data_IF_474227043902
#
_entry.id   IF_474227043902
#
_cell.length_a   1.000
_cell.length_b   1.000
_cell.length_c   1.000
_cell.angle_alpha   90.00
_cell.angle_beta   90.00
_cell.angle_gamma   90.00
#
_symmetry.space_group_name_H-M   'P 1'
#
loop_
_entity.id
_entity.type
_entity.pdbx_description
1 polymer ?
#
# COMPACT_ATOMS: atom_id res chain seq x y z
N UNK A 1 -12.24 -32.80 1.08
CA UNK A 1 -11.35 -32.29 1.57
C UNK A 1 -10.26 -32.35 0.50
N UNK A 2 -9.73 -30.55 0.72
CA UNK A 2 -8.81 -30.58 -0.18
C UNK A 2 -7.46 -30.73 0.43
N UNK A 3 -6.65 -31.48 -0.25
CA UNK A 3 -5.18 -32.10 0.23
C UNK A 3 -4.45 -30.52 0.05
N UNK A 4 -3.71 -29.99 1.16
CA UNK A 4 -2.78 -28.96 0.99
C UNK A 4 -1.29 -29.77 1.29
N UNK A 5 -0.42 -29.92 0.55
CA UNK A 5 0.81 -30.83 0.56
C UNK A 5 2.11 -29.98 0.27
N UNK A 6 1.79 -28.53 0.11
CA UNK A 6 2.72 -27.74 -0.90
C UNK A 6 2.10 -26.44 -0.10
N UNK A 7 3.39 -25.52 -0.09
CA UNK A 7 2.91 -23.77 -0.10
C UNK A 7 2.04 -23.16 -1.43
N UNK A 8 2.13 -23.90 -2.77
CA UNK A 8 1.38 -23.23 -3.48
C UNK A 8 0.22 -23.88 -3.31
N UNK A 9 -0.43 -25.29 -3.05
CA UNK A 9 -1.64 -25.68 -2.77
C UNK A 9 -2.45 -24.83 -1.96
N UNK A 10 -1.75 -24.15 -0.88
CA UNK A 10 -2.01 -23.48 0.42
C UNK A 10 -2.33 -22.20 -0.45
N UNK A 11 -1.48 -21.76 -1.39
CA UNK A 11 -1.74 -20.05 -1.85
C UNK A 11 -3.03 -20.26 -3.14
N UNK A 12 -2.81 -21.40 -3.66
CA UNK A 12 -4.32 -22.03 -4.21
C UNK A 12 -5.64 -21.59 -3.61
N UNK A 13 -5.54 -22.71 -2.56
CA UNK A 13 -6.69 -22.90 -1.73
C UNK A 13 -7.26 -21.39 -1.51
N UNK A 14 -5.90 -20.48 -0.77
CA UNK A 14 -6.76 -19.02 -0.04
C UNK A 14 -7.43 -18.20 -1.59
N UNK A 15 -6.44 -18.24 -2.61
CA UNK A 15 -7.45 -17.32 -3.74
C UNK A 15 -8.24 -18.33 -4.60
N UNK A 16 -8.80 -19.36 -4.54
CA UNK A 16 -9.61 -20.18 -4.82
C UNK A 16 -11.30 -19.52 -4.01
N UNK A 17 -10.99 -19.43 -2.55
CA UNK A 17 -11.88 -18.34 -1.74
C UNK A 17 -12.71 -17.35 -2.36
N UNK A 18 -14.12 -16.94 -2.19
CA UNK A 18 -14.66 -15.66 -3.01
C UNK A 18 -13.87 -14.50 -2.07
N UNK A 19 -13.85 -14.04 -3.50
CA UNK A 19 -13.50 -12.75 -3.00
C UNK A 19 -13.78 -11.70 -1.98
N UNK A 20 -15.39 -11.54 -2.79
CA UNK A 20 -16.42 -10.68 -1.74
C UNK A 20 -18.02 -10.89 -1.24
N UNK A 21 -18.29 -10.72 -0.47
CA UNK A 21 -19.65 -11.08 0.27
C UNK A 21 -20.64 -9.79 -0.16
N UNK A 22 -22.27 -9.75 -0.56
CA UNK A 22 -22.55 -8.72 -0.43
C UNK A 22 -22.73 -8.17 0.49
N UNK A 23 -23.02 -8.42 1.56
CA UNK A 23 -23.00 -7.72 3.30
C UNK A 23 -21.91 -8.00 3.83
N UNK A 24 -21.49 -7.25 4.28
CA UNK A 24 -20.46 -6.67 5.06
C UNK A 24 -20.76 -7.31 6.68
N UNK A 25 -19.88 -8.31 7.16
CA UNK A 25 -20.04 -8.49 8.68
C UNK A 25 -18.87 -9.35 9.13
N UNK A 26 -18.65 -9.38 10.14
CA UNK A 26 -17.80 -9.78 11.22
C UNK A 26 -17.84 -11.09 10.97
N UNK A 27 -18.94 -11.91 11.34
CA UNK A 27 -19.36 -13.62 11.97
C UNK A 27 -18.66 -14.26 11.30
N UNK A 28 -18.27 -14.12 9.92
CA UNK A 28 -17.16 -15.40 9.62
C UNK A 28 -15.64 -15.21 9.78
N UNK A 29 -15.50 -14.46 9.76
CA UNK A 29 -14.06 -13.96 10.51
C UNK A 29 -13.79 -14.31 12.25
N UNK A 30 -14.69 -14.05 12.79
CA UNK A 30 -14.89 -14.08 14.53
C UNK A 30 -15.41 -15.73 14.41
N UNK A 31 -15.81 -16.14 13.22
CA UNK A 31 -16.42 -17.80 13.89
C UNK A 31 -14.96 -18.60 13.32
N UNK A 32 -14.07 -18.12 12.12
CA UNK A 32 -12.74 -18.53 12.26
C UNK A 32 -11.83 -18.42 13.35
N UNK A 33 -11.75 -17.50 14.18
CA UNK A 33 -10.98 -16.97 15.25
C UNK A 33 -11.14 -17.64 16.54
N UNK A 34 -12.45 -17.79 16.54
CA UNK A 34 -12.81 -18.65 17.86
C UNK A 34 -12.40 -20.13 17.56
N UNK A 35 -12.47 -20.66 16.84
CA UNK A 35 -11.79 -21.79 15.96
C UNK A 35 -10.74 -22.26 16.68
N UNK A 36 -9.72 -21.10 16.17
CA UNK A 36 -8.63 -21.03 16.18
C UNK A 36 -7.74 -20.13 17.32
N UNK A 37 -8.46 -20.39 18.57
CA UNK A 37 -8.11 -19.76 20.12
C UNK A 37 -7.87 -18.37 20.00
N UNK A 38 -8.52 -17.56 19.29
CA UNK A 38 -8.02 -15.76 19.18
C UNK A 38 -7.05 -15.90 18.76
N UNK A 39 -5.82 -16.12 17.86
CA UNK A 39 -4.78 -15.63 17.40
C UNK A 39 -4.89 -14.10 17.13
N UNK A 40 -5.73 -12.94 17.09
CA UNK A 40 -5.19 -11.75 17.13
C UNK A 40 -5.36 -11.17 18.48
N UNK A 41 -5.90 -11.76 19.48
CA UNK A 41 -5.29 -10.91 20.64
C UNK A 41 -3.78 -11.57 21.11
N UNK A 42 -2.93 -12.42 20.31
CA UNK A 42 -1.17 -12.23 20.85
C UNK A 42 -0.65 -11.07 20.76
N UNK A 43 -1.10 -10.08 19.90
CA UNK A 43 0.03 -9.05 19.24
C UNK A 43 -0.83 -7.67 19.82
N UNK A 44 0.41 -6.72 19.69
CA UNK A 44 0.05 -5.17 19.52
C UNK A 44 0.09 -4.84 18.26
N UNK A 45 -0.97 -3.54 18.18
CA UNK A 45 -1.38 -3.31 16.66
C UNK A 45 -0.79 -1.93 16.36
N UNK A 46 -0.60 -1.56 14.96
CA UNK A 46 -0.37 -0.76 14.42
C UNK A 46 -1.12 -0.33 13.16
N UNK A 47 -2.86 0.27 13.23
CA UNK A 47 -3.69 -0.08 12.54
C UNK A 47 -3.35 0.88 11.23
N UNK A 48 -3.17 0.52 9.94
CA UNK A 48 -3.06 1.65 8.87
C UNK A 48 -4.15 1.36 7.71
N UNK A 49 -4.66 2.46 7.39
CA UNK A 49 -5.38 2.95 6.28
C UNK A 49 -5.16 3.95 5.36
N UNK A 50 -5.53 3.99 4.45
CA UNK A 50 -5.63 5.20 3.41
C UNK A 50 -5.94 4.61 1.99
N UNK A 51 -6.04 5.77 1.23
CA UNK A 51 -6.47 5.49 -0.46
C UNK A 51 -5.17 5.20 -1.20
N UNK A 52 -4.59 5.76 -0.60
CA UNK A 52 -2.86 5.91 -1.28
C UNK A 52 -1.99 6.09 -0.04
N UNK A 53 -0.27 5.43 -0.23
CA UNK A 53 0.78 5.45 0.72
C UNK A 53 0.74 4.63 1.86
N UNK A 54 -0.34 4.30 2.12
CA UNK A 54 -0.45 2.92 3.12
C UNK A 54 0.71 1.56 3.27
N UNK A 55 1.08 0.79 2.06
CA UNK A 55 2.09 0.39 2.42
C UNK A 55 4.02 1.12 2.54
N UNK A 56 3.67 2.13 2.04
CA UNK A 56 5.09 2.95 2.14
C UNK A 56 5.40 3.38 3.79
N UNK A 57 4.01 3.76 3.61
CA UNK A 57 3.89 4.39 5.53
C UNK A 57 4.59 3.29 6.09
N UNK A 58 3.74 1.93 6.36
CA UNK A 58 3.90 0.74 6.72
C UNK A 58 5.12 0.41 6.61
N UNK A 59 5.91 0.43 5.76
CA UNK A 59 7.44 0.07 5.77
C UNK A 59 8.24 1.30 6.39
N UNK A 60 8.02 2.08 6.81
CA UNK A 60 8.88 3.25 6.79
C UNK A 60 9.01 3.11 8.38
N UNK A 61 7.33 2.90 8.63
CA UNK A 61 6.76 2.65 10.37
C UNK A 61 7.90 1.33 10.82
N UNK A 62 7.65 0.31 10.03
CA UNK A 62 8.34 -1.24 10.53
C UNK A 62 9.99 -0.68 10.66
N UNK A 63 10.83 -0.22 9.75
CA UNK A 63 12.07 0.33 9.34
C UNK A 63 12.21 1.07 10.82
N UNK A 64 11.40 2.07 11.02
CA UNK A 64 11.93 3.12 12.36
C UNK A 64 11.94 2.39 13.34
N UNK A 65 10.64 1.67 13.85
CA UNK A 65 10.77 0.91 14.97
C UNK A 65 11.65 0.00 15.08
N UNK A 66 12.14 -0.88 14.31
CA UNK A 66 13.68 -1.76 14.53
C UNK A 66 15.02 -1.13 14.84
N UNK A 67 15.12 0.11 13.95
CA UNK A 67 15.91 0.65 14.73
C UNK A 67 16.21 1.17 16.60
N UNK A 68 14.61 1.24 16.89
CA UNK A 68 14.58 1.12 18.40
C UNK A 68 15.24 -0.12 19.43
N UNK A 69 15.24 -1.19 18.50
CA UNK A 69 15.79 -2.51 18.89
C UNK A 69 14.24 -3.71 19.31
N UNK A 70 13.61 -2.96 18.34
CA UNK A 70 12.07 -3.76 18.71
C UNK A 70 11.73 -4.31 17.81
N UNK A 71 11.47 -5.82 17.94
CA UNK A 71 11.36 -6.88 16.68
C UNK A 71 9.36 -6.10 16.10
N UNK A 72 9.71 -6.60 14.64
CA UNK A 72 8.39 -5.63 14.18
C UNK A 72 7.74 -6.56 13.32
N UNK A 73 6.49 -7.13 13.24
CA UNK A 73 5.63 -7.92 12.58
C UNK A 73 5.13 -6.71 11.12
N UNK A 74 4.97 -7.50 10.05
CA UNK A 74 3.82 -6.57 9.06
C UNK A 74 3.00 -7.43 8.15
N UNK A 75 2.09 -6.55 8.02
CA UNK A 75 1.27 -7.11 7.11
C UNK A 75 0.21 -6.07 5.89
N UNK A 76 0.41 -6.58 4.96
CA UNK A 76 0.28 -5.41 3.61
C UNK A 76 -0.31 -6.23 2.61
N UNK A 77 -0.90 -5.17 1.61
CA UNK A 77 -1.70 -5.80 0.40
C UNK A 77 -1.69 -4.79 -0.59
N UNK A 78 -1.57 -5.63 -1.78
CA UNK A 78 -1.46 -6.90 -2.29
C UNK A 78 0.25 -7.07 -2.77
N UNK A 79 0.49 -8.22 -2.51
CA UNK A 79 1.99 -8.56 -2.45
C UNK A 79 2.33 -8.25 -4.15
N UNK A 80 3.57 -7.92 -4.18
CA UNK A 80 4.34 -7.79 -5.66
C UNK A 80 4.91 -8.35 -6.46
N UNK A 81 5.63 -9.38 -5.65
CA UNK A 81 6.47 -10.36 -6.19
C UNK A 81 6.06 -11.80 -5.78
N UNK A 82 5.43 -12.08 -4.17
CA UNK A 82 5.51 -13.44 -3.95
C UNK A 82 4.03 -13.34 -2.73
N UNK A 83 3.67 -14.02 -2.72
CA UNK A 83 2.17 -14.16 -2.18
C UNK A 83 2.74 -14.03 -0.61
N UNK A 84 4.20 -14.17 -0.12
CA UNK A 84 4.77 -14.36 1.36
C UNK A 84 4.88 -13.12 1.76
N UNK A 85 5.32 -12.06 1.06
CA UNK A 85 5.02 -10.97 1.06
C UNK A 85 4.14 -10.45 1.93
N UNK A 86 3.37 -10.91 1.71
CA UNK A 86 2.24 -10.12 2.64
C UNK A 86 1.94 -10.15 4.22
N UNK A 87 2.54 -11.37 4.65
CA UNK A 87 2.96 -11.63 6.42
C UNK A 87 4.84 -11.20 6.30
N UNK A 88 4.89 -10.51 6.72
CA UNK A 88 6.57 -10.17 6.98
C UNK A 88 6.99 -10.40 8.35
N UNK A 89 7.44 -11.30 9.01
CA UNK A 89 8.18 -11.32 10.43
C UNK A 89 9.52 -10.27 10.42
N UNK A 90 10.10 -10.41 11.69
CA UNK A 90 11.16 -9.52 11.80
C UNK A 90 12.27 -10.11 10.99
N UNK A 91 12.53 -11.39 10.83
CA UNK A 91 13.82 -11.56 9.97
C UNK A 91 13.43 -11.51 8.54
N UNK A 92 12.04 -11.40 7.64
CA UNK A 92 11.96 -11.36 6.46
C UNK A 92 10.60 -11.85 6.18
N UNK A 93 10.22 -12.66 4.79
CA UNK A 93 8.57 -12.76 4.70
C UNK A 93 8.44 -14.26 5.23
N UNK A 94 6.91 -14.52 5.29
CA UNK A 94 6.83 -15.55 6.19
C UNK A 94 7.33 -17.07 5.41
N UNK A 95 8.16 -17.86 6.26
CA UNK A 95 8.52 -18.64 5.08
C UNK A 95 7.40 -19.99 4.67
N UNK A 96 7.80 -20.57 3.78
CA UNK A 96 6.78 -21.71 3.19
C UNK A 96 5.87 -22.88 3.80
N UNK A 97 7.02 -23.39 4.82
CA UNK A 97 7.21 -24.18 5.49
C UNK A 97 5.87 -23.85 6.62
N UNK A 98 5.90 -22.65 7.47
CA UNK A 98 4.84 -21.99 7.94
C UNK A 98 3.43 -21.55 7.68
N UNK A 99 3.86 -20.98 6.28
CA UNK A 99 2.74 -20.80 5.50
C UNK A 99 1.33 -21.98 5.21
N UNK A 100 2.23 -23.37 4.93
CA UNK A 100 1.65 -24.37 4.58
C UNK A 100 0.94 -25.21 5.71
N UNK A 101 2.03 -24.88 6.90
CA UNK A 101 1.60 -25.49 8.63
C UNK A 101 0.44 -24.79 9.26
N UNK A 102 0.54 -23.80 8.97
CA UNK A 102 -0.73 -22.95 9.04
C UNK A 102 -1.86 -23.18 8.30
N UNK A 103 -1.82 -23.08 7.07
CA UNK A 103 -2.78 -23.71 6.13
C UNK A 103 -3.69 -24.80 6.31
N UNK A 104 -2.32 -26.04 6.66
CA UNK A 104 -3.22 -27.26 6.65
C UNK A 104 -3.98 -27.26 7.97
N UNK A 105 -3.69 -26.38 9.09
CA UNK A 105 -5.05 -25.78 10.06
C UNK A 105 -6.19 -25.38 10.07
N UNK A 106 -6.07 -23.77 8.82
CA UNK A 106 -7.66 -23.24 8.75
C UNK A 106 -8.05 -23.54 7.66
N UNK A 107 -7.69 -24.69 6.64
CA UNK A 107 -8.27 -25.28 5.59
C UNK A 107 -9.79 -26.08 5.96
N UNK A 108 -9.63 -27.54 7.17
CA UNK A 108 -10.23 -28.14 7.53
C UNK A 108 -11.31 -27.30 8.26
N UNK A 109 -11.40 -25.97 8.70
CA UNK A 109 -11.93 -25.09 9.66
C UNK A 109 -12.74 -24.67 9.02
N UNK A 110 -12.28 -23.78 7.33
CA UNK A 110 -12.80 -23.35 6.56
C UNK A 110 -14.39 -23.55 5.91
N UNK A 111 -13.35 -25.29 5.45
CA UNK A 111 -14.56 -25.96 4.81
C UNK A 111 -15.68 -26.60 5.67
N UNK A 112 -15.66 -26.65 7.06
CA UNK A 112 -16.50 -26.47 8.08
C UNK A 112 -17.72 -25.30 7.82
N UNK A 113 -16.77 -24.46 8.00
CA UNK A 113 -17.75 -22.95 8.36
C UNK A 113 -18.26 -22.56 6.64
N UNK A 114 -18.25 -23.39 5.69
CA UNK A 114 -18.82 -22.96 4.38
C UNK A 114 -20.19 -23.88 4.67
N UNK A 115 -19.86 -24.64 5.16
CA UNK A 115 -21.50 -25.22 5.53
C UNK A 115 -22.05 -24.99 6.74
N UNK A 116 -21.60 -24.90 7.35
CA UNK A 116 -22.42 -24.01 8.61
C UNK A 116 -23.13 -22.82 8.81
N UNK A 117 -22.07 -21.88 8.33
CA UNK A 117 -22.76 -20.66 8.06
C UNK A 117 -23.76 -20.14 6.76
N UNK A 118 -24.98 -19.40 6.86
CA UNK A 118 -25.75 -19.36 6.08
C UNK A 118 -25.16 -18.52 4.81
N UNK A 119 -23.86 -17.79 4.67
CA UNK A 119 -24.25 -17.10 3.68
C UNK A 119 -22.55 -17.89 3.05
N UNK A 120 -22.12 -19.16 3.66
CA UNK A 120 -20.89 -19.53 3.24
C UNK A 120 -19.73 -19.19 4.37
N UNK A 121 -18.64 -20.06 4.16
CA UNK A 121 -17.43 -19.67 5.37
C UNK A 121 -16.13 -18.10 4.54
N UNK A 122 -15.64 -18.37 5.46
CA UNK A 122 -14.66 -16.94 5.30
C UNK A 122 -14.19 -16.75 3.69
N UNK A 123 -14.15 -15.96 3.55
CA UNK A 123 -13.23 -15.25 2.17
C UNK A 123 -12.19 -15.62 2.13
N UNK A 124 -11.72 -14.75 0.75
CA UNK A 124 -9.58 -14.96 0.74
C UNK A 124 -9.64 -14.03 1.58
N UNK A 125 -9.83 -13.13 1.90
CA UNK A 125 -9.23 -11.81 2.60
C UNK A 125 -9.15 -12.15 4.16
N UNK A 126 -10.53 -12.67 4.73
CA UNK A 126 -10.83 -13.39 5.74
C UNK A 126 -9.68 -14.50 6.13
N UNK A 127 -9.32 -15.69 5.36
CA UNK A 127 -8.71 -16.61 5.71
C UNK A 127 -7.05 -16.08 5.51
N UNK A 128 -7.04 -15.32 4.85
CA UNK A 128 -5.53 -14.52 4.70
C UNK A 128 -5.19 -13.71 6.16
N UNK A 129 -6.19 -12.84 6.50
CA UNK A 129 -6.34 -12.21 7.60
C UNK A 129 -6.08 -13.59 9.13
N UNK A 130 -6.69 -14.18 9.30
CA UNK A 130 -6.74 -14.96 10.15
C UNK A 130 -5.59 -16.22 10.13
N UNK A 131 -4.55 -16.39 8.83
CA UNK A 131 -3.35 -17.16 8.56
C UNK A 131 -2.27 -16.21 9.48
N UNK A 132 -2.46 -14.25 8.96
CA UNK A 132 -1.62 -13.86 9.33
C UNK A 132 -1.69 -13.52 11.14
N UNK A 133 -2.75 -13.81 11.89
CA UNK A 133 -3.00 -13.41 13.55
C UNK A 133 -2.34 -15.21 13.58
N UNK A 134 -2.33 -16.11 13.15
CA UNK A 134 -1.91 -17.17 13.37
C UNK A 134 -0.49 -17.27 13.61
N UNK A 135 -0.11 -16.89 12.27
CA UNK A 135 1.73 -16.75 12.07
C UNK A 135 1.96 -15.75 13.82
N UNK A 136 1.76 -14.14 13.64
CA UNK A 136 2.30 -13.38 14.49
C UNK A 136 1.96 -14.38 16.28
N UNK A 137 0.75 -15.15 16.27
CA UNK A 137 0.87 -16.03 17.70
C UNK A 137 1.88 -17.35 17.81
N UNK A 138 2.35 -17.79 16.65
CA UNK A 138 3.25 -18.60 16.95
C UNK A 138 4.97 -18.10 16.94
N UNK A 139 4.89 -16.81 15.98
CA UNK A 139 6.16 -16.00 15.98
C UNK A 139 6.42 -14.38 16.89
N UNK A 140 6.11 -14.30 17.80
CA UNK A 140 5.67 -13.12 18.82
C UNK A 140 6.84 -11.95 18.29
N UNK A 141 6.18 -11.20 18.16
CA UNK A 141 7.08 -9.95 17.50
C UNK A 141 5.84 -8.32 18.73
N UNK A 142 6.89 -7.58 19.31
CA UNK A 142 7.40 -6.73 19.97
C UNK A 142 5.23 -5.44 19.06
N UNK A 143 5.52 -5.88 18.26
CA UNK A 143 4.72 -5.00 17.23
C UNK A 143 3.77 -5.13 16.12
N UNK A 144 3.32 -5.53 15.59
CA UNK A 144 2.78 -5.49 14.35
C UNK A 144 1.99 -4.36 13.48
N UNK A 145 2.92 -3.81 12.28
CA UNK A 145 2.24 -2.88 11.61
C UNK A 145 1.43 -3.45 10.59
N UNK A 146 -0.22 -3.35 10.74
CA UNK A 146 -1.58 -3.94 9.90
C UNK A 146 -2.44 -3.30 9.28
N UNK A 147 -1.84 -3.32 7.87
CA UNK A 147 -2.23 -2.80 6.49
C UNK A 147 -3.57 -2.65 6.17
N UNK A 148 -4.64 -2.47 6.80
CA UNK A 148 -6.34 -2.11 6.21
C UNK A 148 -6.15 -2.96 4.38
N UNK A 149 -6.95 -3.59 4.46
CA UNK A 149 -7.30 -4.29 2.85
C UNK A 149 -7.89 -3.07 2.28
N UNK A 150 -8.91 -2.82 2.42
CA UNK A 150 -9.82 -1.59 1.40
C UNK A 150 -10.91 -1.13 2.80
N UNK A 151 -10.90 0.32 2.85
CA UNK A 151 -11.69 0.81 3.88
C UNK A 151 -11.33 0.54 5.23
N UNK A 152 -12.09 0.09 5.95
CA UNK A 152 -11.81 0.42 7.79
C UNK A 152 -12.61 0.38 8.73
N UNK A 153 -13.82 0.70 8.66
CA UNK A 153 -15.06 0.00 9.50
C UNK A 153 -15.46 -1.58 9.60
N UNK A 154 -15.18 -1.79 7.52
CA UNK A 154 -15.64 -3.37 7.71
C UNK A 154 -14.82 -4.03 7.59
N UNK A 155 -13.57 -3.58 7.46
CA UNK A 155 -12.13 -4.41 6.84
C UNK A 155 -12.12 -5.30 8.16
N UNK A 156 -11.85 -6.29 7.28
CA UNK A 156 -11.27 -8.18 8.26
C UNK A 156 -10.37 -8.03 9.32
N UNK A 157 -9.10 -7.08 9.28
CA UNK A 157 -8.49 -6.44 9.97
C UNK A 157 -9.03 -5.63 11.26
N UNK A 158 -10.05 -4.96 11.30
CA UNK A 158 -10.59 -4.17 12.35
C UNK A 158 -11.04 -4.93 13.18
N UNK A 159 -11.16 -6.45 13.25
CA UNK A 159 -11.65 -7.63 14.32
C UNK A 159 -10.66 -7.16 15.34
N UNK A 160 -9.22 -6.64 15.74
CA UNK A 160 -8.39 -6.66 16.76
C UNK A 160 -8.67 -5.89 17.72
N UNK A 161 -8.68 -6.49 18.91
CA UNK A 161 -9.50 -5.75 19.97
C UNK A 161 -8.65 -4.68 20.64
N UNK A 162 -7.37 -4.52 20.39
CA UNK A 162 -6.49 -3.50 21.11
C UNK A 162 -5.71 -2.74 20.19
N UNK A 163 -5.15 -1.55 19.92
CA UNK A 163 -4.40 -0.70 18.81
C UNK A 163 -3.67 -0.05 19.99
N UNK A 164 -2.37 0.03 19.36
CA UNK A 164 -1.81 1.03 19.70
C UNK A 164 -1.92 2.75 20.08
N UNK A 165 -1.95 2.52 18.17
CA UNK A 165 -2.34 3.72 17.47
C UNK A 165 -3.57 3.38 16.27
N UNK A 166 -4.12 4.34 15.73
CA UNK A 166 -4.09 4.14 13.76
C UNK A 166 -4.12 4.91 13.62
N UNK A 167 -3.86 4.97 11.76
CA UNK A 167 -3.42 5.57 11.07
C UNK A 167 -3.75 5.85 9.81
N UNK A 168 -4.15 7.07 9.35
CA UNK A 168 -4.94 7.01 8.06
C UNK A 168 -3.94 8.23 7.16
N UNK A 169 -3.75 7.53 5.78
CA UNK A 169 -2.23 8.29 5.39
C UNK A 169 -2.97 9.16 4.19
N UNK A 170 -3.98 8.88 3.66
CA UNK A 170 -4.72 9.84 3.07
C UNK A 170 -6.57 9.18 2.81
N UNK A 171 -6.88 10.43 1.96
CA UNK A 171 -8.68 10.15 1.18
C UNK A 171 -8.18 11.05 -0.07
N UNK A 172 -9.02 9.77 -1.16
CA UNK A 172 -8.99 9.98 -2.20
C UNK A 172 -10.31 9.09 -3.06
N UNK A 173 -10.61 9.49 -4.17
CA UNK A 173 -11.84 8.48 -4.40
C UNK A 173 -10.90 7.71 -5.35
N UNK A 174 -11.62 6.64 -4.61
CA UNK A 174 -11.15 5.08 -5.18
C UNK A 174 -11.85 4.01 -4.16
N UNK A 175 -12.36 3.14 -5.06
CA UNK A 175 -13.11 1.92 -4.56
C UNK A 175 -14.52 2.24 -4.44
N UNK A 176 -15.06 3.16 -5.38
CA UNK A 176 -16.32 4.18 -4.89
C UNK A 176 -17.18 3.36 -4.71
N UNK A 177 -17.69 2.12 -5.43
CA UNK A 177 -18.56 1.43 -5.64
C UNK A 177 -18.80 0.51 -3.99
N UNK A 178 -17.46 0.14 -3.25
CA UNK A 178 -17.86 0.06 -1.75
C UNK A 178 -17.88 1.15 -0.91
N UNK A 179 -16.97 1.88 -0.86
CA UNK A 179 -16.87 2.69 0.22
C UNK A 179 -17.15 4.14 0.19
N UNK A 180 -18.52 4.33 -1.14
CA UNK A 180 -18.61 5.57 -1.26
C UNK A 180 -18.47 6.77 -2.65
N UNK A 181 -19.07 7.42 -2.98
CA UNK A 181 -19.03 8.05 -4.05
C UNK A 181 -18.34 9.75 -3.35
N UNK A 182 -18.46 10.02 -2.58
CA UNK A 182 -17.77 11.20 -1.98
C UNK A 182 -16.62 10.87 -1.04
N UNK A 183 -15.65 12.36 -0.79
CA UNK A 183 -14.83 12.23 0.33
C UNK A 183 -14.98 11.90 1.97
N UNK A 184 -16.36 12.35 1.84
CA UNK A 184 -16.64 12.35 3.07
C UNK A 184 -17.36 10.93 3.93
N UNK A 185 -18.01 9.75 2.67
CA UNK A 185 -18.44 8.77 2.77
C UNK A 185 -16.92 8.02 2.96
N UNK A 186 -15.81 8.12 2.17
CA UNK A 186 -15.07 7.28 2.06
C UNK A 186 -13.70 7.37 3.41
N UNK A 187 -14.04 8.86 3.93
CA UNK A 187 -13.08 9.00 5.10
C UNK A 187 -14.39 8.56 6.31
N UNK A 188 -15.53 8.28 6.50
CA UNK A 188 -16.23 7.77 7.42
C UNK A 188 -16.03 6.07 7.65
N UNK A 189 -15.43 5.75 6.48
CA UNK A 189 -15.18 4.08 6.26
C UNK A 189 -13.80 3.95 6.59
N UNK A 190 -13.05 5.02 6.30
CA UNK A 190 -11.19 4.60 7.18
C UNK A 190 -11.30 5.03 8.37
N UNK A 191 -12.37 6.09 8.92
CA UNK A 191 -11.93 6.39 10.03
C UNK A 191 -12.72 5.43 11.04
N UNK A 192 -13.49 4.48 10.64
CA UNK A 192 -14.09 3.68 11.60
C UNK A 192 -12.52 2.50 12.25
N UNK A 193 -11.42 2.83 11.84
CA UNK A 193 -10.07 1.87 12.47
C UNK A 193 -9.43 3.48 14.00
N UNK A 194 -10.50 3.78 14.21
CA UNK A 194 -10.51 4.98 15.17
C UNK A 194 -10.66 4.36 16.54
N UNK A 195 -9.50 3.88 17.32
CA UNK A 195 -10.19 3.81 18.72
C UNK A 195 -10.32 4.08 19.83
N UNK A 196 -11.36 3.87 20.53
CA UNK A 196 -11.61 4.87 21.82
C UNK A 196 -10.30 5.52 22.97
N UNK A 197 -9.84 6.37 22.79
CA UNK A 197 -8.66 6.61 23.65
C UNK A 197 -7.49 6.48 23.33
N UNK A 198 -7.23 5.91 22.00
CA UNK A 198 -6.02 6.10 21.41
C UNK A 198 -5.78 6.88 20.48
N UNK A 199 -4.20 7.39 20.30
CA UNK A 199 -3.85 8.09 19.25
C UNK A 199 -4.08 7.62 17.56
N UNK A 200 -4.76 8.89 17.18
CA UNK A 200 -4.58 8.65 15.47
C UNK A 200 -3.86 9.59 15.00
N UNK A 201 -3.25 9.10 13.79
CA UNK A 201 -2.04 9.69 13.14
C UNK A 201 -2.84 10.17 11.60
N UNK A 202 -2.43 11.29 10.87
CA UNK A 202 -3.38 11.25 9.84
C UNK A 202 -1.98 12.17 8.92
N UNK A 203 -2.33 12.02 7.63
CA UNK A 203 -1.38 12.38 6.57
C UNK A 203 -2.60 13.61 6.32
N UNK A 204 -1.92 14.49 5.47
CA UNK A 204 -2.32 16.03 4.70
C UNK A 204 -4.00 15.12 4.21
N UNK A 205 -5.12 15.65 4.72
CA UNK A 205 -6.41 15.16 4.55
C UNK A 205 -7.15 16.45 3.44
N UNK A 206 -8.07 16.06 2.50
CA UNK A 206 -8.59 17.16 1.58
C UNK A 206 -9.96 17.57 3.28
N UNK A 207 -9.99 18.68 3.05
CA UNK A 207 -10.86 19.55 4.34
C UNK A 207 -12.14 18.80 4.62
N UNK A 208 -13.04 18.46 4.05
CA UNK A 208 -14.34 17.57 3.58
C UNK A 208 -13.82 15.95 4.90
N UNK A 209 -12.72 15.53 4.47
CA UNK A 209 -12.37 14.18 4.97
C UNK A 209 -11.64 14.52 6.32
N UNK A 210 -11.14 15.65 6.84
CA UNK A 210 -11.14 16.10 8.03
C UNK A 210 -11.43 16.32 8.98
N UNK A 211 -12.96 17.00 8.67
CA UNK A 211 -13.94 17.16 9.32
C UNK A 211 -14.34 15.83 9.79
N UNK A 212 -14.23 14.80 8.97
CA UNK A 212 -15.25 13.59 9.76
C UNK A 212 -14.34 12.59 10.04
N UNK A 213 -12.81 12.87 9.89
CA UNK A 213 -11.83 12.37 11.13
C UNK A 213 -11.65 12.96 11.79
N UNK A 214 -11.91 14.02 12.25
CA UNK A 214 -11.33 14.95 13.28
C UNK A 214 -12.85 14.73 14.03
N UNK A 215 -14.11 14.75 13.47
CA UNK A 215 -15.55 14.33 14.58
C UNK A 215 -15.45 12.93 14.69
N UNK A 216 -14.75 12.28 14.46
CA UNK A 216 -14.81 10.75 15.07
C UNK A 216 -13.92 10.31 15.51
N UNK A 217 -12.62 10.84 15.83
CA UNK A 217 -11.65 10.98 16.64
C UNK A 217 -11.83 11.96 18.02
N UNK A 218 -12.48 12.79 18.06
CA UNK A 218 -13.12 13.80 19.02
C UNK A 218 -14.17 13.01 20.04
N UNK A 219 -15.56 12.06 18.91
CA UNK A 219 -16.56 11.64 19.81
C UNK A 219 -15.78 9.86 20.29
N UNK A 220 -14.69 9.42 19.92
CA UNK A 220 -13.92 8.63 20.40
C UNK A 220 -12.63 8.93 21.58
N UNK A 221 -12.74 9.89 21.93
CA UNK A 221 -11.57 10.95 22.90
C UNK A 221 -10.26 10.69 22.49
N UNK A 222 -9.69 10.43 21.25
CA UNK A 222 -8.29 9.88 21.05
C UNK A 222 -7.69 11.34 20.41
N UNK A 223 -6.93 11.49 21.38
CA UNK A 223 -5.66 12.70 20.55
C UNK A 223 -5.27 12.22 19.16
N UNK A 224 -5.66 13.20 18.46
CA UNK A 224 -5.38 13.50 16.82
C UNK A 224 -4.18 14.26 16.87
N UNK A 225 -3.03 13.67 15.68
CA UNK A 225 -1.80 14.07 14.73
C UNK A 225 -1.79 14.24 13.79
N UNK A 226 -2.18 15.58 13.14
CA UNK A 226 -2.63 15.84 11.55
C UNK A 226 -1.38 16.32 11.24
N UNK A 227 -1.05 15.96 10.18
CA UNK A 227 -0.17 16.60 9.23
C UNK A 227 -0.69 18.09 8.39
N UNK A 228 0.10 19.02 8.68
CA UNK A 228 -0.67 20.32 8.43
C UNK A 228 -1.12 21.55 9.52
N UNK A 229 -1.17 20.66 11.04
CA UNK A 229 -1.59 21.14 12.09
C UNK A 229 -0.77 20.81 13.14
N UNK A 230 -0.52 19.31 13.92
CA UNK A 230 0.16 19.00 14.70
C UNK A 230 1.81 19.04 14.27
N UNK A 231 1.82 18.48 13.35
CA UNK A 231 3.29 18.60 12.65
C UNK A 231 3.39 19.07 10.74
N UNK A 232 4.20 19.43 10.69
CA UNK A 232 4.34 19.74 9.04
C UNK A 232 5.35 19.41 8.52
N UNK A 233 5.81 19.45 7.48
CA UNK A 233 7.12 18.95 6.58
C UNK A 233 7.40 20.68 5.57
N UNK A 234 8.38 21.15 5.20
CA UNK A 234 9.15 21.67 4.74
C UNK A 234 10.09 20.84 3.83
N UNK A 235 10.07 21.03 2.07
CA UNK A 235 10.71 20.13 1.28
C UNK A 235 12.16 20.94 1.45
N UNK A 236 13.44 20.36 1.69
CA UNK A 236 14.35 20.95 1.55
C UNK A 236 14.90 20.98 0.04
N UNK A 237 15.13 22.43 -0.72
CA UNK A 237 15.75 22.44 -2.05
C UNK A 237 17.08 22.12 -1.94
N UNK A 238 17.50 21.26 -2.95
CA UNK A 238 18.80 20.70 -3.61
C UNK A 238 18.65 19.36 -4.29
N UNK A 239 19.95 19.49 -4.83
CA UNK A 239 20.26 18.13 -6.04
C UNK A 239 20.72 16.97 -5.06
N UNK A 240 19.58 16.28 -4.29
CA UNK A 240 20.00 14.56 -4.63
C UNK A 240 19.50 13.63 -5.62
N UNK A 241 20.55 13.21 -6.23
CA UNK A 241 20.73 12.61 -7.28
C UNK A 241 19.58 11.16 -7.14
N UNK A 242 18.99 10.52 -6.09
CA UNK A 242 17.67 10.07 -6.12
C UNK A 242 17.32 10.18 -4.36
N UNK A 243 15.75 9.92 -3.78
CA UNK A 243 15.48 10.10 -2.75
C UNK A 243 15.15 11.49 -2.96
N UNK A 244 14.62 12.28 -1.69
CA UNK A 244 14.42 13.51 -1.10
C UNK A 244 14.49 13.85 -0.08
N UNK A 245 14.58 15.18 0.82
CA UNK A 245 15.14 15.64 1.68
C UNK A 245 14.26 16.41 2.26
N UNK A 246 13.77 17.00 3.43
CA UNK A 246 12.77 17.24 4.02
C UNK A 246 13.17 18.19 5.59
N UNK A 247 12.36 19.09 6.06
CA UNK A 247 12.75 19.36 7.26
C UNK A 247 11.15 18.95 8.22
N UNK A 248 11.15 18.47 9.32
CA UNK A 248 9.85 18.12 10.13
C UNK A 248 9.58 18.84 10.83
N UNK A 249 8.86 19.68 11.62
CA UNK A 249 8.79 20.40 12.76
C UNK A 249 7.05 20.10 13.41
N UNK A 250 6.94 20.44 14.60
CA UNK A 250 5.52 20.34 15.44
C UNK A 250 5.95 19.59 16.81
N UNK A 251 4.75 18.20 16.59
CA UNK A 251 4.92 17.30 17.59
C UNK A 251 6.93 16.53 17.95
N UNK A 252 7.06 16.53 16.68
CA UNK A 252 8.12 15.90 16.06
C UNK A 252 9.21 17.07 15.09
N UNK A 253 10.39 17.34 15.93
CA UNK A 253 10.94 18.38 15.19
C UNK A 253 12.31 17.70 14.66
N UNK A 254 12.42 17.56 13.39
CA UNK A 254 13.90 17.23 12.98
C UNK A 254 14.41 18.01 11.84
N UNK A 255 15.97 17.87 11.32
CA UNK A 255 15.76 18.38 10.28
C UNK A 255 17.22 17.84 9.06
N UNK A 256 16.72 18.49 7.76
CA UNK A 256 17.10 17.44 6.66
C UNK A 256 16.98 16.19 6.35
N UNK A 257 16.13 15.71 7.02
CA UNK A 257 15.79 14.63 7.16
C UNK A 257 16.25 13.75 5.69
N UNK A 258 16.83 12.62 5.00
CA UNK A 258 16.59 12.16 3.84
C UNK A 258 15.78 10.84 4.13
N UNK A 259 14.66 10.55 2.66
CA UNK A 259 14.34 9.31 2.96
C UNK A 259 14.59 8.81 1.47
N UNK A 260 15.16 7.51 1.43
CA UNK A 260 15.19 7.19 -0.14
C UNK A 260 14.18 6.52 -1.05
N UNK A 261 12.98 7.04 -0.61
CA UNK A 261 11.67 6.69 -1.39
C UNK A 261 11.65 8.51 -2.49
N UNK A 262 11.36 8.11 -3.95
CA UNK A 262 10.94 9.24 -5.18
C UNK A 262 10.09 9.84 -4.73
N UNK A 263 9.49 11.16 -4.59
CA UNK A 263 8.18 11.67 -4.77
C UNK A 263 8.29 12.61 -3.46
N UNK A 264 7.25 13.77 -3.74
CA UNK A 264 6.79 14.79 -3.11
C UNK A 264 6.22 14.31 -1.91
N UNK A 265 4.78 13.37 -2.82
CA UNK A 265 3.86 12.53 -1.27
C UNK A 265 4.82 11.65 -0.69
N UNK A 266 6.09 11.03 -0.52
CA UNK A 266 6.65 10.08 0.64
C UNK A 266 7.43 11.31 1.15
N UNK A 267 7.50 12.18 1.11
CA UNK A 267 7.96 13.18 2.30
C UNK A 267 6.77 13.18 2.98
N UNK A 268 5.73 13.56 2.83
CA UNK A 268 4.62 13.22 3.64
C UNK A 268 4.01 11.85 4.42
N UNK A 269 4.64 10.54 3.48
CA UNK A 269 4.20 9.34 3.94
C UNK A 269 5.42 9.19 5.33
N UNK A 270 6.65 9.84 4.90
CA UNK A 270 7.92 9.64 6.18
C UNK A 270 7.88 10.56 6.90
N UNK A 271 6.68 11.82 7.28
CA UNK A 271 6.99 12.33 7.72
C UNK A 271 5.49 11.85 9.10
N UNK A 272 4.40 11.34 8.64
CA UNK A 272 3.59 10.24 9.32
C UNK A 272 4.28 9.31 9.83
N UNK A 273 5.17 8.52 9.03
CA UNK A 273 5.23 7.11 9.95
C UNK A 273 6.54 7.81 10.55
N UNK A 274 7.51 9.07 11.13
CA UNK A 274 8.00 9.54 12.03
C UNK A 274 6.80 9.58 13.25
N UNK A 275 6.11 10.59 13.06
CA UNK A 275 5.33 10.63 13.53
C UNK A 275 4.59 9.55 14.65
N UNK A 276 3.99 8.61 13.70
CA UNK A 276 3.70 7.64 14.26
C UNK A 276 4.55 6.55 15.07
N UNK A 277 5.87 6.36 14.29
CA UNK A 277 6.95 5.25 15.04
C UNK A 277 7.43 5.76 16.60
N UNK A 278 7.31 7.61 16.94
CA UNK A 278 7.70 8.50 17.74
C UNK A 278 6.97 7.55 19.06
N UNK A 279 4.80 7.81 18.38
CA UNK A 279 4.08 7.69 19.70
C UNK A 279 4.22 6.39 19.75
N UNK A 280 4.64 5.12 18.95
CA UNK A 280 4.34 3.80 19.40
C UNK A 280 5.64 3.13 20.09
N UNK A 281 6.69 4.09 19.73
CA UNK A 281 8.25 4.10 20.59
C UNK A 281 7.96 4.00 22.16
N UNK A 282 7.50 5.42 22.45
CA UNK A 282 7.16 6.14 23.98
C UNK A 282 6.44 4.90 24.44
N UNK A 283 5.29 4.36 23.77
CA UNK A 283 3.58 3.40 24.21
C UNK A 283 4.43 2.34 24.34
N UNK A 284 5.40 1.42 23.61
CA UNK A 284 6.20 0.45 23.94
C UNK A 284 7.69 0.77 24.83
N UNK A 285 7.64 1.96 25.46
CA UNK A 285 9.10 2.08 26.78
C UNK A 285 10.34 2.17 25.84
N UNK A 286 10.27 2.54 24.36
CA UNK A 286 11.65 2.91 23.92
C UNK A 286 11.16 4.48 22.98
N UNK A 287 12.72 4.49 23.06
CA UNK A 287 12.88 5.73 22.41
C UNK A 287 13.23 6.34 20.98
N UNK A 288 12.90 7.29 20.13
CA UNK A 288 13.53 7.16 18.70
C UNK A 288 13.78 8.11 18.38
N UNK A 289 15.41 8.26 18.11
CA UNK A 289 16.53 9.29 18.11
C UNK A 289 16.37 9.62 16.74
N UNK A 290 16.65 11.46 16.06
CA UNK A 290 17.14 11.51 15.29
C UNK A 290 18.01 10.77 13.83
N UNK A 291 19.08 10.05 14.51
CA UNK A 291 20.04 9.52 14.35
C UNK A 291 19.16 7.96 13.50
N UNK A 292 18.74 7.40 14.88
CA UNK A 292 17.85 6.50 14.12
C UNK A 292 16.56 6.38 13.18
N UNK A 293 16.39 7.56 12.62
CA UNK A 293 15.73 8.09 11.69
C UNK A 293 16.19 8.19 10.52
N UNK A 294 17.28 8.90 10.52
CA UNK A 294 18.31 9.05 9.63
C UNK A 294 18.87 7.38 8.72
N UNK A 295 19.20 6.77 9.65
CA UNK A 295 19.71 5.40 9.38
C UNK A 295 18.68 4.54 8.98
N UNK A 296 17.24 4.79 9.36
CA UNK A 296 15.80 3.93 8.66
C UNK A 296 15.71 4.20 7.53
N UNK A 297 15.60 5.29 7.21
CA UNK A 297 14.83 6.14 5.87
C UNK A 297 16.12 6.30 4.63
N UNK A 298 17.11 6.24 5.30
CA UNK A 298 18.07 6.64 4.15
C UNK A 298 18.12 5.04 4.00
N UNK A 299 17.89 4.17 3.85
CA UNK A 299 17.63 2.40 3.29
C UNK A 299 16.34 2.22 3.15
N UNK A 300 15.68 2.50 2.94
CA UNK A 300 13.89 2.09 2.75
C UNK A 300 13.96 1.95 1.46
N UNK A 301 13.39 0.83 1.02
CA UNK A 301 13.07 0.52 -0.18
C UNK A 301 11.05 -0.41 0.16
N UNK A 302 10.64 0.12 -1.37
CA UNK A 302 10.00 -0.38 -1.23
C UNK A 302 9.26 -0.60 -2.72
N UNK A 303 9.36 -2.30 -3.26
CA UNK A 303 8.49 -2.32 -5.08
C UNK A 303 7.68 -1.67 -5.45
N UNK A 304 8.14 -1.10 -6.54
CA UNK A 304 7.02 -0.63 -7.51
C UNK A 304 6.37 0.79 -6.78
N UNK A 305 7.41 1.10 -6.03
CA UNK A 305 6.92 2.97 -5.33
C UNK A 305 8.15 3.79 -6.67
N UNK A 306 8.32 4.34 -7.40
CA UNK A 306 8.90 4.90 -7.93
C UNK A 306 10.52 4.52 -8.01
N UNK A 307 10.35 3.32 -8.23
CA UNK A 307 11.35 1.89 -7.90
C UNK A 307 12.41 2.13 -9.30
N UNK A 308 13.59 2.42 -8.81
CA UNK A 308 14.79 2.49 -10.22
C UNK A 308 14.96 1.22 -10.01
N UNK A 309 14.93 0.47 -11.38
CA UNK A 309 15.51 -0.84 -12.02
C UNK A 309 17.00 -1.20 -12.44
N UNK A 310 17.22 0.71 -13.38
CA UNK A 310 18.77 0.34 -14.16
C UNK A 310 18.44 1.61 -14.48
N UNK A 311 19.90 2.23 -14.49
CA UNK A 311 20.89 3.24 -14.63
C UNK A 311 20.91 3.43 -16.17
N UNK A 312 20.70 2.55 -17.03
CA UNK A 312 20.95 2.85 -18.38
C UNK A 312 20.44 2.21 -19.10
N UNK A 313 19.75 2.69 -19.75
CA UNK A 313 19.08 4.28 -19.86
C UNK A 313 18.06 4.12 -17.90
N UNK A 314 17.75 5.24 -17.66
CA UNK A 314 17.03 5.40 -16.47
C UNK A 314 15.83 4.74 -16.36
N UNK A 315 15.52 3.54 -16.03
CA UNK A 315 14.22 2.82 -15.52
C UNK A 315 13.68 2.88 -14.55
N UNK A 316 12.59 3.22 -14.21
CA UNK A 316 11.87 3.54 -13.10
C UNK A 316 10.27 2.73 -13.46
N UNK A 317 10.25 2.01 -12.21
CA UNK A 317 8.92 1.38 -11.99
C UNK A 317 7.89 1.75 -10.76
N UNK A 318 6.64 2.41 -11.24
CA UNK A 318 5.58 3.15 -10.29
C UNK A 318 4.31 2.54 -10.79
N UNK A 319 3.54 1.90 -9.71
CA UNK A 319 2.48 1.52 -9.27
C UNK A 319 0.95 2.26 -9.02
N UNK A 320 1.36 3.41 -9.39
CA UNK A 320 0.14 4.47 -9.88
C UNK A 320 -0.81 4.11 -10.70
N UNK A 321 -1.86 3.82 -9.85
CA UNK A 321 -3.08 2.74 -11.02
C UNK A 321 -4.51 3.46 -10.35
N UNK A 322 -4.47 4.50 -9.77
CA UNK A 322 -5.73 5.85 -9.44
C UNK A 322 -5.28 7.20 -9.26
N UNK A 323 -6.95 8.15 -10.21
CA UNK A 323 -6.29 9.19 -10.56
C UNK A 323 -5.22 10.42 -9.66
N UNK A 324 -5.30 9.91 -8.25
CA UNK A 324 -5.02 10.35 -7.15
C UNK A 324 -3.35 10.05 -6.86
N UNK A 325 -2.96 8.88 -7.58
CA UNK A 325 -1.49 8.23 -7.52
C UNK A 325 -1.06 9.06 -8.56
N UNK A 326 -1.86 9.20 -10.03
CA UNK A 326 -1.41 9.34 -11.16
C UNK A 326 -0.82 10.91 -11.12
N UNK A 327 -1.91 11.84 -10.60
CA UNK A 327 -1.33 13.00 -9.80
C UNK A 327 -0.16 13.52 -9.35
N UNK A 328 -0.12 12.78 -7.95
CA UNK A 328 1.30 12.64 -7.76
C UNK A 328 2.53 11.71 -8.58
N UNK A 329 2.43 11.37 -9.43
CA UNK A 329 3.29 10.82 -10.30
C UNK A 329 4.11 11.90 -11.09
N UNK A 330 2.74 12.43 -11.72
CA UNK A 330 2.89 13.66 -12.72
C UNK A 330 3.51 15.15 -12.06
N UNK A 331 3.60 15.09 -10.91
CA UNK A 331 3.92 16.70 -10.31
C UNK A 331 5.71 16.03 -9.94
N UNK A 332 5.46 14.60 -9.51
CA UNK A 332 7.44 13.97 -9.49
C UNK A 332 7.83 14.52 -10.12
N UNK A 333 7.18 13.47 -11.16
CA UNK A 333 7.82 14.21 -13.09
C UNK A 333 8.56 15.40 -13.70
N UNK A 334 7.22 16.43 -13.15
CA UNK A 334 7.13 17.54 -13.85
C UNK A 334 8.48 18.48 -12.45
N UNK A 335 8.30 18.16 -11.74
CA UNK A 335 9.36 18.85 -10.98
C UNK A 335 10.89 18.28 -10.68
N UNK A 336 10.86 16.91 -11.18
CA UNK A 336 12.31 15.94 -11.22
C UNK A 336 12.97 15.77 -12.26
N UNK A 337 11.90 15.97 -13.28
CA UNK A 337 12.45 15.28 -14.62
C UNK A 337 12.39 15.68 -15.61
N UNK A 338 11.82 17.62 -15.09
CA UNK A 338 11.51 18.20 -16.59
C UNK A 338 12.31 18.67 -17.97
N UNK A 339 13.93 18.20 -17.27
CA UNK A 339 14.66 18.05 -18.59
C UNK A 339 14.96 16.68 -19.20
N UNK A 340 14.42 15.57 -19.07
CA UNK A 340 14.74 14.38 -19.34
C UNK A 340 13.24 13.93 -20.43
N UNK A 341 13.68 13.21 -21.24
CA UNK A 341 11.98 12.96 -21.89
C UNK A 341 11.86 11.60 -21.53
N UNK A 342 10.82 11.55 -20.63
CA UNK A 342 10.12 10.38 -20.24
C UNK A 342 9.06 9.70 -21.20
N UNK A 343 9.56 8.31 -21.48
CA UNK A 343 9.08 7.25 -22.22
C UNK A 343 8.33 6.65 -21.01
N UNK A 344 6.37 6.95 -21.03
CA UNK A 344 5.81 6.42 -20.54
C UNK A 344 5.09 5.58 -20.60
N UNK A 345 5.47 3.78 -20.13
CA UNK A 345 4.60 2.67 -20.66
C UNK A 345 3.53 2.17 -19.71
N UNK A 346 2.29 2.69 -20.22
CA UNK A 346 0.90 2.65 -19.58
C UNK A 346 0.33 1.52 -19.71
N UNK A 347 0.20 0.25 -18.70
CA UNK A 347 -0.95 -0.14 -18.65
C UNK A 347 -1.59 -0.65 -17.44
N UNK A 348 -3.15 -0.56 -17.43
CA UNK A 348 -3.56 -0.47 -16.81
C UNK A 348 -4.95 -1.86 -16.71
N UNK A 349 -5.99 -2.03 -16.08
CA UNK A 349 -7.08 -2.52 -15.69
C UNK A 349 -8.73 -1.62 -16.49
N UNK A 350 -9.24 -2.37 -17.23
CA UNK A 350 -10.04 -1.58 -17.71
C UNK A 350 -11.35 -1.17 -16.89
N UNK A 351 -11.37 -1.65 -15.78
CA UNK A 351 -12.29 -1.37 -14.58
C UNK A 351 -12.14 0.24 -13.78
N UNK A 352 -10.93 0.79 -14.58
CA UNK A 352 -10.14 1.77 -14.08
C UNK A 352 -10.43 3.20 -14.29
N UNK A 353 -10.34 4.53 -14.26
CA UNK A 353 -10.54 5.35 -14.78
C UNK A 353 -9.36 6.05 -15.82
N UNK A 354 -9.14 5.29 -16.37
CA UNK A 354 -7.30 4.97 -17.45
C UNK A 354 -7.55 6.34 -18.28
N UNK A 355 -8.83 6.66 -18.86
CA UNK A 355 -8.75 8.07 -19.76
C UNK A 355 -8.19 9.01 -18.65
N UNK A 356 -9.20 9.63 -17.77
CA UNK A 356 -8.12 10.45 -17.04
C UNK A 356 -7.16 10.91 -16.37
N UNK A 357 -6.50 9.02 -15.98
CA UNK A 357 -4.74 9.11 -15.85
C UNK A 357 -3.97 9.68 -17.28
N UNK A 358 -4.55 8.91 -18.37
CA UNK A 358 -3.35 9.17 -19.99
C UNK A 358 -3.52 10.29 -19.89
N UNK A 359 -4.58 11.28 -19.96
CA UNK A 359 -4.96 13.22 -20.05
C UNK A 359 -3.39 13.48 -18.84
N UNK A 360 -4.09 13.45 -17.76
CA UNK A 360 -3.17 14.18 -16.94
C UNK A 360 -1.03 13.20 -17.20
N UNK A 361 -0.99 12.47 -17.68
CA UNK A 361 0.33 12.06 -18.18
C UNK A 361 0.58 12.88 -19.52
N UNK A 362 -0.17 12.47 -20.77
CA UNK A 362 -0.21 13.06 -21.72
C UNK A 362 0.16 14.92 -21.94
N UNK A 363 -0.69 15.46 -21.09
CA UNK A 363 -0.27 16.94 -20.59
C UNK A 363 0.91 17.24 -20.60
N UNK A 364 2.03 16.51 -19.82
CA UNK A 364 3.39 17.06 -19.39
C UNK A 364 4.11 17.01 -20.70
N UNK A 365 4.90 17.92 -21.02
CA UNK A 365 5.39 18.51 -21.92
C UNK A 365 6.94 18.06 -22.42
N UNK A 366 7.14 16.96 -22.09
CA UNK A 366 8.42 16.07 -21.74
C UNK A 366 8.25 14.72 -21.94
N UNK A 367 7.01 14.21 -21.58
CA UNK A 367 6.17 12.39 -21.97
C UNK A 367 6.50 12.31 -23.18
N UNK A 368 6.73 11.26 -23.39
CA UNK A 368 6.09 10.35 -24.72
C UNK A 368 5.45 9.28 -24.14
N UNK A 369 4.24 9.07 -24.77
CA UNK A 369 3.13 8.27 -24.37
C UNK A 369 2.99 6.74 -24.77
N UNK A 370 3.01 5.78 -23.89
CA UNK A 370 2.90 4.31 -24.93
C UNK A 370 1.63 3.68 -23.82
N UNK A 371 1.00 3.48 -24.70
CA UNK A 371 -0.02 2.18 -24.02
C UNK A 371 0.37 0.81 -24.86
N UNK A 372 0.50 0.34 -23.95
CA UNK A 372 0.63 -1.10 -23.65
C UNK A 372 0.24 -2.46 -23.25
N UNK A 373 -0.19 -3.85 -23.98
CA UNK A 373 -1.52 -4.78 -23.42
C UNK A 373 -0.09 -5.70 -22.51
N UNK A 374 -0.93 -6.33 -21.67
CA UNK A 374 0.15 -7.13 -20.82
C UNK A 374 -0.58 -8.47 -20.74
N UNK A 375 0.00 -9.18 -19.52
CA UNK A 375 -0.97 -10.59 -19.47
C UNK A 375 -1.99 -10.41 -18.35
N UNK A 376 -3.34 -11.17 -18.67
CA UNK A 376 -4.06 -10.75 -17.83
C UNK A 376 -4.66 -11.53 -16.51
N UNK A 377 -4.48 -10.67 -15.09
CA UNK A 377 -4.34 -11.26 -14.07
C UNK A 377 -5.28 -11.91 -13.72
N UNK A 378 -5.62 -13.14 -14.44
CA UNK A 378 -7.06 -13.75 -14.01
C UNK A 378 -8.12 -13.07 -14.41
N UNK A 379 -9.13 -13.01 -13.52
CA UNK A 379 -10.54 -12.43 -13.66
C UNK A 379 -10.25 -10.80 -13.93
N UNK A 380 -9.66 -10.60 -14.11
CA UNK A 380 -9.88 -9.10 -14.03
C UNK A 380 -9.21 -9.02 -15.70
N UNK A 381 -10.06 -7.72 -16.49
CA UNK A 381 -9.95 -7.46 -17.90
C UNK A 381 -8.39 -6.34 -18.14
N UNK A 382 -8.00 -6.96 -18.74
CA UNK A 382 -6.94 -5.75 -19.08
C UNK A 382 -7.58 -4.81 -20.37
N UNK A 383 -7.22 -3.54 -20.14
CA UNK A 383 -7.99 -2.58 -21.31
C UNK A 383 -7.29 -2.72 -22.27
N UNK A 384 -7.92 -2.93 -23.39
CA UNK A 384 -7.00 -2.96 -24.96
C UNK A 384 -6.69 -1.38 -25.39
N UNK A 385 -5.45 -1.40 -25.49
CA UNK A 385 -4.68 -0.31 -25.82
C UNK A 385 -5.13 0.45 -26.69
N UNK A 386 -5.71 0.07 -27.98
CA UNK A 386 -5.99 0.72 -29.15
C UNK A 386 -6.72 1.75 -28.73
N UNK A 387 -8.09 0.96 -28.11
CA UNK A 387 -9.55 1.87 -27.44
C UNK A 387 -9.16 2.55 -26.03
N UNK A 388 -8.20 2.51 -25.52
CA UNK A 388 -7.52 3.28 -24.57
C UNK A 388 -7.01 4.18 -25.22
N UNK A 389 -5.95 4.29 -26.05
CA UNK A 389 -5.44 5.78 -26.77
C UNK A 389 -5.89 6.20 -27.90
N UNK A 390 -7.59 5.85 -28.02
CA UNK A 390 -8.16 6.72 -28.68
C UNK A 390 -9.10 7.93 -28.49
N UNK A 391 -8.82 7.56 -26.66
CA UNK A 391 -9.75 8.08 -25.71
C UNK A 391 -8.85 9.42 -25.31
N UNK A 392 -7.43 9.24 -25.56
CA UNK A 392 -6.68 10.39 -25.51
C UNK A 392 -6.38 11.43 -26.82
N UNK A 393 -7.92 12.72 -26.55
CA UNK A 393 -7.56 13.78 -27.70
C UNK A 393 -6.56 14.96 -27.49
N UNK A 394 -6.30 15.14 -28.49
CA UNK A 394 -5.30 16.54 -28.68
C UNK A 394 -3.45 15.84 -28.11
N UNK A 395 -3.55 14.57 -27.97
CA UNK A 395 -1.84 13.97 -27.76
C UNK A 395 -1.30 13.11 -28.90
N UNK A 396 -0.64 12.96 -29.27
CA UNK A 396 0.07 11.90 -29.68
C UNK A 396 0.27 10.63 -28.87
N UNK A 397 -0.29 9.48 -29.10
CA UNK A 397 0.03 8.12 -28.00
C UNK A 397 0.29 6.92 -29.05
N UNK A 398 1.59 6.32 -28.44
CA UNK A 398 2.00 4.82 -29.36
C UNK A 398 1.23 3.73 -29.16
N UNK A 399 0.39 2.94 -29.87
CA UNK A 399 -0.16 1.68 -29.07
C UNK A 399 0.75 0.41 -29.55
N UNK A 400 0.93 -0.30 -28.48
CA UNK A 400 1.91 -1.43 -28.59
C UNK A 400 1.02 -2.47 -27.83
N UNK A 401 0.97 -4.04 -28.57
CA UNK A 401 -0.01 -4.90 -27.93
C UNK A 401 0.93 -5.68 -26.95
N UNK A 402 1.88 -5.49 -26.84
CA UNK A 402 2.90 -6.38 -25.66
C UNK A 402 3.95 -5.04 -25.43
N UNK A 403 4.25 -5.44 -24.06
CA UNK A 403 4.67 -4.34 -23.28
C UNK A 403 6.28 -4.93 -23.59
N UNK A 404 6.41 -6.20 -23.63
CA UNK A 404 7.67 -6.11 -24.14
C UNK A 404 8.42 -5.89 -25.46
N UNK A 405 7.91 -5.68 -26.59
CA UNK A 405 7.99 -5.36 -27.79
C UNK A 405 8.28 -3.59 -27.33
N UNK A 406 7.06 -2.84 -26.89
CA UNK A 406 7.56 -2.02 -26.47
C UNK A 406 8.32 -1.62 -25.79
N UNK A 407 8.82 -2.02 -24.48
CA UNK A 407 10.15 -1.70 -24.07
C UNK A 407 11.44 -2.03 -24.75
N UNK A 408 11.56 -2.72 -25.59
CA UNK A 408 12.58 -3.21 -26.60
C UNK A 408 13.03 -1.94 -27.91
N UNK A 409 11.42 -1.75 -28.08
CA UNK A 409 11.80 -0.66 -28.96
C UNK A 409 12.16 1.14 -28.36
N UNK A 410 11.42 0.95 -27.56
CA UNK A 410 11.52 2.51 -26.57
C UNK A 410 12.89 2.14 -26.01
N UNK A 411 13.75 1.39 -25.30
CA UNK A 411 15.20 1.15 -25.02
C UNK A 411 16.04 1.45 -26.49
N UNK A 412 15.75 1.13 -27.46
CA UNK A 412 16.42 1.08 -28.79
C UNK A 412 16.88 2.58 -28.98
N UNK A 413 15.53 3.53 -29.09
CA UNK A 413 15.27 4.61 -29.47
C UNK A 413 15.89 6.01 -28.22
N UNK A 414 15.72 5.44 -26.86
CA UNK A 414 16.74 6.16 -25.90
C UNK A 414 17.56 6.64 -25.31
N UNK A 415 17.73 8.10 -25.53
CA UNK A 415 18.58 8.76 -25.07
C UNK A 415 19.18 8.50 -23.65
N UNK A 416 20.88 8.50 -23.67
CA UNK A 416 21.51 8.58 -22.39
C UNK A 416 20.74 9.05 -21.13
N UNK A 417 20.42 10.11 -21.67
CA UNK A 417 19.49 11.13 -20.73
C UNK A 417 17.55 10.99 -20.61
N UNK A 418 17.33 9.97 -20.79
CA UNK A 418 15.61 9.55 -21.22
C UNK A 418 15.38 8.75 -19.95
N UNK A 419 13.94 8.54 -19.53
CA UNK A 419 14.04 7.80 -18.75
C UNK A 419 12.33 7.14 -19.05
N UNK A 420 12.82 6.04 -19.07
CA UNK A 420 11.89 5.09 -18.94
C UNK A 420 10.96 4.37 -17.94
N UNK A 421 9.61 4.83 -18.03
CA UNK A 421 8.71 4.92 -17.01
C UNK A 421 7.86 3.80 -17.13
N UNK A 422 7.45 3.16 -16.12
CA UNK A 422 6.03 1.79 -16.43
C UNK A 422 5.39 2.12 -14.98
N UNK A 423 3.99 2.46 -16.00
CA UNK A 423 2.71 2.34 -14.34
C UNK A 423 1.55 2.49 -15.24
N UNK A 424 0.45 2.51 -14.34
CA UNK A 424 -0.96 2.48 -14.23
C UNK A 424 -1.51 1.25 -13.89
N UNK A 425 -0.97 -0.09 -13.49
CA UNK A 425 -1.43 -0.85 -12.60
C UNK A 425 -0.43 -1.72 -11.64
N UNK A 426 -0.67 -2.28 -10.64
CA UNK A 426 0.02 -2.49 -9.95
C UNK A 426 0.81 -3.74 -10.27
N UNK A 427 -0.66 -5.00 -10.97
CA UNK A 427 -0.26 -6.21 -12.16
C UNK A 427 0.35 -6.06 -13.57
N UNK A 428 0.40 -4.82 -14.01
CA UNK A 428 1.28 -4.70 -14.60
C UNK A 428 2.97 -4.49 -14.22
N UNK A 429 3.10 -3.53 -13.33
CA UNK A 429 4.77 -3.44 -12.76
C UNK A 429 5.05 -4.58 -12.33
N UNK A 430 4.34 -5.25 -11.30
CA UNK A 430 4.76 -6.46 -10.99
C UNK A 430 5.02 -7.58 -11.72
N UNK A 431 4.25 -7.98 -12.79
CA UNK A 431 4.51 -8.69 -14.59
C UNK A 431 5.95 -8.09 -15.03
N UNK A 432 6.39 -6.76 -15.46
CA UNK A 432 7.59 -6.02 -15.47
C UNK A 432 8.63 -6.19 -14.75
N UNK A 433 8.33 -6.18 -13.77
CA UNK A 433 9.47 -6.17 -12.77
C UNK A 433 9.94 -7.74 -11.94
N UNK A 434 9.27 -8.62 -12.59
CA UNK A 434 10.04 -9.76 -12.59
C UNK A 434 10.25 -10.12 -13.70
N UNK A 435 10.52 -9.72 -14.74
CA UNK A 435 10.93 -9.91 -16.56
C UNK A 435 12.05 -9.01 -16.55
N UNK A 436 12.26 -8.14 -15.86
CA UNK A 436 13.41 -7.09 -15.96
C UNK A 436 14.77 -7.55 -15.40
#
# INVERSE_FOLDING_TARGET
MITIETAADAIAYIHGRHKWKKTPSFARIEALLDRLDHPERASKFIHITGTNGKGSTSKMIAQLLRQTGLTVGMFTSPFIMTFNERVQGNDGNIPDADLLAIMQRIAPITEALDQELPDGGPTEFETLTAMMFVYFAEHPVDVVVLEVGVGGTWDTTEVIPDKLLSVITTVGLDHMQVLGNSLAEIATQKAGIVQRQRPVVTGRLPEEARQVVTTVAKAAGAPIFELGHEFEVAMVPGDTEWGERFNLSGTVTQQNVFVDLMGDYQIENAAVAIQTATLAAQLLGRELTPEMVETALAIVTWPVRFERVSNTPLTVLDGAHNQHGVDALAATLARRFKQRTVHILFGALADKAYPEMLHTLADLPNVDLHVVGFQNPGSRTVLDPTEAAAQVTGHTVTVHQDWQTAYQTVKALAKQNDMILFTGSLYFVSEVRANL
#
